data_IF_725083035872
#
_entry.id   IF_725083035872
#
_cell.length_a   1.000
_cell.length_b   1.000
_cell.length_c   1.000
_cell.angle_alpha   90.00
_cell.angle_beta   90.00
_cell.angle_gamma   90.00
#
_symmetry.space_group_name_H-M   'P 1'
#
loop_
_entity.id
_entity.type
_entity.pdbx_description
1 polymer ?
#
# COMPACT_ATOMS: atom_id res chain seq x y z
N UNK A 1 -47.57 49.71 -2.59
CA UNK A 1 -47.87 48.45 -3.68
C UNK A 1 -46.81 48.79 -4.77
N UNK A 2 -46.44 46.98 -4.73
CA UNK A 2 -45.80 46.16 -5.87
C UNK A 2 -44.15 46.80 -5.80
N UNK A 3 -43.76 45.78 -5.25
CA UNK A 3 -41.72 44.83 -5.41
C UNK A 3 -41.47 44.78 -6.91
N UNK A 4 -40.01 45.15 -7.31
CA UNK A 4 -39.21 44.11 -7.92
C UNK A 4 -37.98 44.57 -8.28
N UNK A 5 -36.66 44.37 -7.12
CA UNK A 5 -35.72 43.51 -7.36
C UNK A 5 -35.58 43.07 -8.51
N UNK A 6 -34.20 43.84 -8.92
CA UNK A 6 -33.08 42.82 -9.61
C UNK A 6 -32.00 43.11 -10.08
N UNK A 7 -31.70 41.89 -9.10
CA UNK A 7 -30.28 41.44 -8.85
C UNK A 7 -30.18 39.58 -8.67
N UNK A 8 -29.81 39.63 -10.07
CA UNK A 8 -28.88 38.00 -10.37
C UNK A 8 -28.08 38.17 -11.28
N UNK A 9 -26.68 38.08 -11.12
CA UNK A 9 -26.35 36.67 -10.27
C UNK A 9 -25.48 35.50 -10.99
N UNK A 10 -24.49 35.82 -11.64
CA UNK A 10 -23.40 34.91 -12.05
C UNK A 10 -23.72 33.74 -12.09
N UNK A 11 -24.47 32.67 -12.56
CA UNK A 11 -24.45 31.25 -12.30
C UNK A 11 -22.54 30.93 -12.22
N UNK A 12 -22.19 30.73 -11.80
CA UNK A 12 -21.09 29.62 -10.96
C UNK A 12 -21.58 27.94 -11.09
N UNK A 13 -21.87 27.30 -12.10
CA UNK A 13 -21.98 26.16 -11.94
C UNK A 13 -21.11 25.33 -11.22
N UNK A 14 -21.48 25.41 -10.05
CA UNK A 14 -20.66 24.49 -8.43
C UNK A 14 -21.52 22.75 -8.66
N UNK A 15 -20.56 22.03 -9.73
CA UNK A 15 -20.71 20.49 -9.57
C UNK A 15 -20.71 20.17 -7.99
N UNK A 16 -21.88 19.99 -7.26
CA UNK A 16 -22.16 19.06 -6.30
C UNK A 16 -22.06 17.35 -6.48
N UNK A 17 -21.01 17.35 -6.10
CA UNK A 17 -20.69 15.56 -5.92
C UNK A 17 -21.37 15.07 -4.81
N UNK A 18 -21.71 14.32 -5.31
CA UNK A 18 -23.19 13.42 -4.77
C UNK A 18 -22.22 12.76 -3.45
N UNK A 19 -22.57 13.22 -1.55
CA UNK A 19 -21.49 12.66 -0.82
C UNK A 19 -21.92 11.41 -0.88
N UNK A 20 -22.84 10.84 -1.33
CA UNK A 20 -22.97 9.28 -1.53
C UNK A 20 -22.19 8.22 -2.16
N UNK A 21 -21.19 9.02 -3.16
CA UNK A 21 -20.25 8.28 -4.28
C UNK A 21 -18.51 8.42 -3.26
N UNK A 22 -18.81 9.77 -2.50
CA UNK A 22 -17.70 9.64 -1.60
C UNK A 22 -17.66 8.66 -0.68
N UNK A 23 -18.23 8.79 -0.44
CA UNK A 23 -18.76 7.34 0.69
C UNK A 23 -18.76 6.07 0.48
N UNK A 24 -19.08 5.94 -0.68
CA UNK A 24 -19.05 4.66 -1.66
C UNK A 24 -17.43 3.98 -2.38
N UNK A 25 -16.90 4.95 -2.51
CA UNK A 25 -15.31 4.71 -2.87
C UNK A 25 -14.25 4.92 -1.44
N UNK A 26 -14.97 5.84 -0.19
CA UNK A 26 -14.03 5.39 0.53
C UNK A 26 -13.99 3.89 1.84
N UNK A 27 -15.59 3.75 1.19
CA UNK A 27 -15.92 2.39 2.30
C UNK A 27 -15.49 0.63 1.40
N UNK A 28 -15.12 0.98 -0.06
CA UNK A 28 -14.49 0.46 -0.74
C UNK A 28 -13.09 0.14 -1.04
N UNK A 29 -12.69 1.24 -0.74
CA UNK A 29 -11.18 1.13 -0.12
C UNK A 29 -10.65 0.84 1.35
N UNK A 30 -11.68 0.82 2.09
CA UNK A 30 -11.48 0.70 3.07
C UNK A 30 -11.40 -1.53 3.52
N UNK A 31 -12.74 -2.14 2.75
CA UNK A 31 -13.07 -3.45 2.06
C UNK A 31 -11.58 -3.95 1.66
N UNK A 32 -11.17 -3.09 0.58
CA UNK A 32 -10.08 -3.86 0.17
C UNK A 32 -8.82 -3.62 1.06
N UNK A 33 -8.82 -2.83 1.35
CA UNK A 33 -7.43 -2.78 2.64
C UNK A 33 -7.88 -3.83 4.19
N UNK A 34 -9.41 -4.00 4.34
CA UNK A 34 -9.59 -5.23 5.34
C UNK A 34 -9.07 -6.70 4.62
N UNK A 35 -8.81 -6.88 3.09
CA UNK A 35 -8.72 -8.42 2.63
C UNK A 35 -7.04 -8.08 2.47
N UNK A 36 -6.52 -7.64 2.73
CA UNK A 36 -4.92 -6.96 3.87
C UNK A 36 -4.86 -7.18 5.04
N UNK A 37 -5.24 -8.43 5.51
CA UNK A 37 -4.59 -8.19 6.85
C UNK A 37 -3.51 -8.37 7.05
N UNK A 38 -2.86 -8.34 6.51
CA UNK A 38 -1.10 -8.75 6.21
C UNK A 38 -0.55 -7.37 5.87
N UNK A 39 -1.63 -5.76 6.23
CA UNK A 39 -0.48 -5.04 6.00
C UNK A 39 0.93 -5.38 6.53
N UNK A 40 2.23 -5.48 5.85
CA UNK A 40 3.65 -5.55 6.42
C UNK A 40 3.14 -4.24 7.55
N UNK A 41 3.82 -4.88 8.58
CA UNK A 41 3.94 -3.82 9.55
C UNK A 41 5.35 -3.17 9.61
N UNK A 42 5.25 -2.13 10.04
CA UNK A 42 6.60 -1.19 9.66
C UNK A 42 7.13 -1.03 8.26
N UNK A 43 6.50 -0.25 7.19
CA UNK A 43 6.92 0.41 6.29
C UNK A 43 7.82 1.55 6.73
N UNK A 44 8.89 1.34 7.32
CA UNK A 44 9.80 2.51 7.62
C UNK A 44 10.42 3.49 6.54
N UNK A 45 9.73 3.48 5.23
CA UNK A 45 9.91 4.56 4.64
C UNK A 45 8.84 5.26 4.34
N UNK A 46 7.17 5.19 5.11
CA UNK A 46 6.65 5.83 4.88
C UNK A 46 6.62 6.68 6.34
N UNK A 47 7.20 5.90 7.47
CA UNK A 47 7.35 6.77 8.46
C UNK A 47 8.90 7.78 8.20
N UNK A 48 9.99 7.50 7.75
CA UNK A 48 11.11 8.09 7.47
C UNK A 48 10.48 9.16 6.85
N UNK A 49 9.58 9.36 5.71
CA UNK A 49 9.26 9.81 5.11
C UNK A 49 8.28 11.22 5.76
N UNK A 50 7.85 10.37 6.34
CA UNK A 50 6.62 11.66 7.59
C UNK A 50 7.69 12.31 8.69
N UNK A 51 8.49 11.79 8.88
CA UNK A 51 9.65 12.26 9.66
C UNK A 51 10.64 13.62 9.34
N UNK A 52 10.84 13.19 8.03
CA UNK A 52 11.95 13.91 7.56
C UNK A 52 11.22 15.48 7.08
N UNK A 53 9.83 15.04 6.78
CA UNK A 53 8.94 16.42 6.67
C UNK A 53 8.36 16.83 7.51
N UNK A 54 8.11 16.34 8.66
CA UNK A 54 8.03 17.21 10.07
C UNK A 54 9.50 18.24 10.25
N UNK A 55 10.71 16.98 10.40
CA UNK A 55 11.37 17.81 10.77
C UNK A 55 11.81 19.29 9.80
N UNK A 56 11.62 18.95 8.55
CA UNK A 56 12.29 20.17 7.62
C UNK A 56 10.94 21.36 7.92
N UNK A 57 9.71 21.13 8.64
CA UNK A 57 8.95 21.76 8.62
C UNK A 57 9.28 22.83 9.97
N UNK A 58 9.74 21.78 11.13
CA UNK A 58 10.42 22.22 12.31
C UNK A 58 11.37 23.04 12.11
N UNK A 59 12.39 22.74 11.21
CA UNK A 59 13.61 23.53 10.35
C UNK A 59 13.05 25.01 10.06
N UNK A 60 12.11 24.88 9.19
CA UNK A 60 11.62 25.77 8.18
C UNK A 60 10.91 27.13 9.62
N UNK A 61 10.21 26.52 10.59
CA UNK A 61 9.36 27.13 11.50
C UNK A 61 10.74 27.45 12.88
N UNK A 62 11.85 27.19 12.53
CA UNK A 62 13.17 27.79 13.69
C UNK A 62 12.75 27.13 14.69
N UNK A 63 11.91 26.28 15.10
CA UNK A 63 12.08 25.54 16.07
C UNK A 63 12.76 24.16 16.55
N UNK A 64 13.88 24.54 15.61
CA UNK A 64 14.70 23.09 15.74
C UNK A 64 16.06 24.09 15.22
N UNK A 65 17.03 23.82 15.98
CA UNK A 65 18.52 23.85 15.20
C UNK A 65 19.45 22.84 14.13
N UNK A 66 20.00 23.85 13.25
CA UNK A 66 20.83 23.00 12.73
C UNK A 66 21.26 21.37 12.88
N UNK A 67 21.73 21.85 13.95
CA UNK A 67 22.47 21.01 14.54
C UNK A 67 21.49 19.37 14.66
N UNK A 68 20.27 19.73 15.79
CA UNK A 68 19.06 18.62 15.81
C UNK A 68 18.21 18.13 14.27
N UNK A 69 18.28 19.31 13.15
CA UNK A 69 17.73 18.67 12.11
C UNK A 69 19.26 17.65 11.29
N UNK A 70 20.35 18.44 11.45
CA UNK A 70 21.46 17.05 10.74
C UNK A 70 21.46 15.78 11.71
N UNK A 71 21.06 15.70 13.19
CA UNK A 71 20.91 14.61 13.62
C UNK A 71 19.85 14.05 13.12
N UNK A 72 18.23 14.34 13.24
CA UNK A 72 17.70 13.54 12.69
C UNK A 72 17.77 12.75 10.52
N UNK A 73 18.67 13.74 10.00
CA UNK A 73 18.64 13.15 8.78
C UNK A 73 20.04 11.76 9.40
N UNK A 74 20.96 12.18 10.06
CA UNK A 74 21.43 10.93 9.98
C UNK A 74 21.22 9.86 10.87
N UNK A 75 19.92 9.71 11.90
CA UNK A 75 19.79 8.84 12.15
C UNK A 75 19.03 7.86 10.45
N UNK A 76 17.69 8.77 10.31
CA UNK A 76 17.33 7.98 9.23
C UNK A 76 18.21 7.28 8.36
N UNK A 77 19.21 8.36 7.94
CA UNK A 77 20.40 7.99 6.70
C UNK A 77 20.90 6.01 7.43
N UNK A 78 21.21 6.32 8.46
CA UNK A 78 21.84 5.29 9.29
C UNK A 78 20.87 3.84 9.25
N UNK A 79 19.84 4.09 9.74
CA UNK A 79 18.84 3.21 9.78
C UNK A 79 18.70 2.42 7.96
N UNK A 80 18.39 3.80 7.56
CA UNK A 80 18.44 3.07 5.67
C UNK A 80 19.00 2.44 5.27
N UNK A 81 20.79 2.68 5.59
CA UNK A 81 21.85 2.04 5.44
C UNK A 81 21.42 0.75 6.15
N UNK A 82 21.40 0.28 7.41
CA UNK A 82 21.17 -0.72 7.70
C UNK A 82 20.27 -1.59 7.05
N UNK A 83 19.41 -1.45 6.68
CA UNK A 83 18.15 -1.85 6.03
C UNK A 83 19.13 -2.57 4.60
N UNK A 84 19.92 -1.76 4.44
CA UNK A 84 19.91 -2.04 2.52
C UNK A 84 21.03 -2.82 2.88
N UNK A 85 21.75 -2.84 3.80
CA UNK A 85 22.62 -3.82 4.11
C UNK A 85 21.76 -5.81 4.40
N UNK A 86 21.13 -5.31 4.99
CA UNK A 86 19.75 -6.81 5.58
C UNK A 86 19.33 -7.03 4.36
N UNK A 87 19.26 -6.10 3.36
CA UNK A 87 18.88 -6.71 1.90
C UNK A 87 19.66 -7.24 1.12
N UNK A 88 21.38 -6.76 1.01
CA UNK A 88 21.71 -7.50 0.44
C UNK A 88 22.38 -8.34 1.03
N UNK A 89 22.34 -8.96 2.48
CA UNK A 89 22.94 -10.56 2.90
C UNK A 89 21.28 -11.11 2.42
N UNK A 90 20.17 -10.87 2.58
CA UNK A 90 19.05 -11.97 2.04
C UNK A 90 19.31 -12.14 0.72
N UNK A 91 19.40 -11.32 0.00
CA UNK A 91 19.72 -11.80 -1.65
C UNK A 91 20.60 -12.55 -1.96
N UNK A 92 22.13 -12.27 -1.10
CA UNK A 92 23.01 -13.11 -1.48
C UNK A 92 22.99 -14.44 -0.79
N UNK A 93 22.69 -14.80 0.26
CA UNK A 93 21.83 -16.14 0.74
C UNK A 93 20.54 -16.94 -0.13
N UNK A 94 20.02 -15.89 -0.98
CA UNK A 94 18.95 -16.07 -1.72
C UNK A 94 19.68 -16.93 -2.78
N UNK A 95 20.59 -15.88 -3.63
CA UNK A 95 21.21 -16.67 -4.67
C UNK A 95 22.19 -17.83 -4.57
N UNK A 96 22.53 -17.95 -3.25
CA UNK A 96 23.45 -19.25 -2.64
C UNK A 96 21.96 -20.24 -1.80
N UNK A 97 21.01 -20.11 -2.45
CA UNK A 97 19.76 -21.05 -2.59
C UNK A 97 19.64 -21.49 -1.16
N UNK A 98 19.93 -20.73 0.42
CA UNK A 98 20.03 -20.61 1.76
C UNK A 98 18.77 -20.18 2.40
N UNK A 99 18.33 -19.62 1.31
CA UNK A 99 17.00 -18.64 1.99
C UNK A 99 15.73 -19.43 2.33
N UNK A 100 14.75 -19.67 3.14
CA UNK A 100 13.40 -20.56 3.25
C UNK A 100 12.09 -18.69 2.49
N UNK A 101 11.52 -19.38 2.40
CA UNK A 101 9.97 -18.41 1.83
C UNK A 101 10.14 -17.25 3.25
N UNK A 102 10.21 -17.60 4.57
CA UNK A 102 9.24 -16.80 5.54
C UNK A 102 10.48 -16.15 5.76
N UNK A 103 11.94 -16.38 4.99
CA UNK A 103 13.27 -15.64 5.95
C UNK A 103 13.18 -14.08 5.35
N UNK A 104 12.28 -13.81 4.27
CA UNK A 104 11.94 -12.73 3.32
C UNK A 104 11.20 -11.69 4.52
N UNK A 105 10.04 -12.58 4.42
CA UNK A 105 8.74 -11.78 5.96
C UNK A 105 9.83 -11.19 6.52
N UNK A 106 10.81 -12.18 7.92
CA UNK A 106 11.79 -11.68 8.81
C UNK A 106 12.45 -10.21 8.54
N UNK A 107 13.50 -10.90 7.37
CA UNK A 107 14.16 -9.70 6.76
C UNK A 107 13.38 -8.35 6.89
N UNK A 108 12.57 -8.00 5.84
CA UNK A 108 12.34 -6.92 4.95
C UNK A 108 11.23 -6.33 6.36
N UNK A 109 10.21 -7.19 7.05
CA UNK A 109 9.03 -6.79 7.98
C UNK A 109 9.26 -6.91 9.32
N UNK A 110 10.41 -7.53 9.71
CA UNK A 110 10.78 -7.90 10.87
C UNK A 110 9.98 -8.66 11.61
N UNK A 111 9.56 -9.61 10.79
CA UNK A 111 8.13 -10.39 11.40
C UNK A 111 9.09 -11.68 12.83
N UNK A 112 8.10 -11.78 13.36
CA UNK A 112 8.87 -13.20 14.11
C UNK A 112 8.86 -14.13 13.12
N UNK A 113 9.08 -15.53 13.50
CA UNK A 113 8.84 -17.03 13.13
C UNK A 113 7.58 -17.38 12.93
N UNK A 114 6.31 -16.96 13.85
CA UNK A 114 4.94 -17.21 13.89
C UNK A 114 4.80 -16.49 12.61
N UNK A 115 4.85 -15.19 12.59
CA UNK A 115 4.66 -14.40 11.85
C UNK A 115 4.98 -14.68 10.27
N UNK A 116 6.02 -14.80 10.03
CA UNK A 116 6.84 -15.26 8.81
C UNK A 116 5.85 -16.52 8.39
N UNK A 117 5.85 -17.28 9.08
CA UNK A 117 5.27 -19.15 8.69
C UNK A 117 3.84 -18.53 8.25
N UNK A 118 2.66 -17.83 9.28
CA UNK A 118 1.59 -17.21 8.82
C UNK A 118 1.66 -16.43 7.58
N UNK A 119 2.79 -15.46 7.28
CA UNK A 119 2.55 -14.73 5.83
C UNK A 119 2.55 -15.94 4.69
N UNK A 120 3.29 -17.29 4.79
CA UNK A 120 3.73 -17.93 3.93
C UNK A 120 2.32 -18.44 3.72
N UNK A 121 1.72 -18.96 4.68
CA UNK A 121 0.60 -20.25 4.72
C UNK A 121 -0.31 -18.93 3.73
N UNK A 122 -0.59 -17.93 3.98
CA UNK A 122 -1.62 -17.37 3.63
C UNK A 122 -1.18 -16.87 2.02
N UNK A 123 -0.26 -16.74 1.66
CA UNK A 123 0.39 -16.30 0.66
C UNK A 123 0.14 -17.85 -0.30
N UNK A 124 0.60 -19.23 0.14
CA UNK A 124 0.00 -19.76 -0.75
C UNK A 124 -1.57 -20.41 -1.15
N UNK A 125 -2.29 -20.15 -0.05
CA UNK A 125 -3.77 -20.33 0.21
C UNK A 125 -4.35 -19.33 -0.92
N UNK A 126 -3.85 -17.92 -0.69
CA UNK A 126 -4.28 -16.74 -1.81
C UNK A 126 -3.79 -17.49 -3.53
N UNK A 127 -2.65 -17.69 -3.95
CA UNK A 127 -1.99 -18.51 -5.35
C UNK A 127 -2.87 -19.62 -5.12
N UNK A 128 -3.03 -20.52 -4.60
CA UNK A 128 -3.87 -21.63 -5.33
C UNK A 128 -5.50 -20.86 -5.59
N UNK A 129 -6.24 -20.44 -4.65
CA UNK A 129 -7.57 -20.00 -4.57
C UNK A 129 -7.54 -19.01 -6.29
N UNK A 130 -6.31 -18.68 -6.89
CA UNK A 130 -6.19 -17.84 -7.79
C UNK A 130 -5.75 -18.65 -8.96
N UNK A 131 -4.96 -19.60 -8.90
CA UNK A 131 -4.72 -20.41 -9.63
C UNK A 131 -5.98 -21.77 -9.98
N UNK A 132 -6.88 -21.63 -9.18
CA UNK A 132 -7.74 -22.28 -9.06
C UNK A 132 -9.02 -21.39 -10.17
N UNK A 133 -9.41 -20.37 -9.81
CA UNK A 133 -10.12 -19.56 -10.44
C UNK A 133 -9.75 -18.94 -12.08
N UNK A 134 -8.39 -19.22 -12.42
CA UNK A 134 -7.53 -19.03 -13.44
C UNK A 134 -7.78 -20.49 -14.03
N UNK A 135 -8.00 -21.36 -13.80
CA UNK A 135 -8.57 -22.84 -14.24
C UNK A 135 -9.91 -22.95 -15.03
N UNK A 136 -11.21 -22.44 -13.76
CA UNK A 136 -11.99 -22.61 -14.06
C UNK A 136 -12.36 -21.53 -14.97
N UNK A 137 -11.92 -19.84 -15.29
CA UNK A 137 -11.58 -19.48 -16.74
C UNK A 137 -11.02 -19.83 -17.92
N UNK A 138 -10.17 -20.76 -17.45
CA UNK A 138 -9.97 -21.35 -18.89
C UNK A 138 -10.72 -22.41 -18.93
N UNK A 139 -11.63 -23.15 -17.92
CA UNK A 139 -12.28 -24.29 -18.82
C UNK A 139 -14.09 -23.75 -19.57
N UNK A 140 -14.42 -22.42 -19.01
CA UNK A 140 -15.04 -21.79 -19.58
C UNK A 140 -15.17 -21.23 -20.87
N UNK A 141 -14.06 -21.02 -21.28
CA UNK A 141 -13.90 -20.04 -22.51
C UNK A 141 -13.60 -21.51 -23.22
N UNK A 142 -13.14 -22.35 -23.33
CA UNK A 142 -13.04 -23.98 -23.81
C UNK A 142 -14.61 -24.43 -23.95
N UNK A 143 -15.44 -24.94 -22.89
CA UNK A 143 -16.49 -25.21 -23.13
C UNK A 143 -17.50 -24.04 -24.34
N UNK A 144 -16.92 -22.73 -23.79
CA UNK A 144 -18.33 -21.78 -24.73
C UNK A 144 -17.70 -21.64 -25.99
N UNK A 145 -16.02 -22.25 -26.54
CA UNK A 145 -15.52 -22.31 -27.84
C UNK A 145 -16.03 -23.82 -28.63
N UNK A 146 -16.55 -24.47 -27.53
CA UNK A 146 -17.42 -25.75 -28.46
C UNK A 146 -18.72 -25.62 -28.99
N UNK A 147 -19.66 -24.50 -28.84
CA UNK A 147 -20.98 -24.41 -28.97
C UNK A 147 -21.13 -23.50 -29.96
N UNK A 148 -20.38 -23.24 -30.66
CA UNK A 148 -20.29 -22.12 -31.99
C UNK A 148 -20.32 -22.78 -32.66
N UNK A 149 -19.75 -24.40 -33.17
CA UNK A 149 -20.07 -24.60 -34.00
C UNK A 149 -20.82 -26.13 -34.39
N UNK A 150 -22.39 -25.29 -34.91
CA UNK A 150 -23.21 -26.72 -34.80
C UNK A 150 -24.29 -25.96 -35.54
N UNK A 151 -24.10 -26.30 -37.23
CA UNK A 151 -24.72 -25.73 -38.32
C UNK A 151 -25.97 -24.53 -37.87
#
# INVERSE_FOLDING_TARGET
MSTSEGMAGGRTSRTVVQEGVLQSAISKHHEKLATFDMLPRGDKGAEWMYELQRTKEDFANERITVAECKAVIKCITAASNAEHQLWLDFRSRQDAGQTKPGDFAKAIYGYTDEEAEEFVEEGVRLLESRMANEDRCRTRVLQNGRNGRGY
#
